data_IF_624097445435
#
_entry.id   IF_624097445435
#
_cell.length_a   1.000
_cell.length_b   1.000
_cell.length_c   1.000
_cell.angle_alpha   90.00
_cell.angle_beta   90.00
_cell.angle_gamma   90.00
#
_symmetry.space_group_name_H-M   'P 1'
#
loop_
_entity.id
_entity.type
_entity.pdbx_description
1 polymer ?
#
# COMPACT_ATOMS: atom_id res chain seq x y z
N UNK A 1 -20.43 1.92 8.25
CA UNK A 1 -21.27 2.48 7.73
C UNK A 1 -19.97 3.25 6.64
N UNK A 2 -19.27 2.81 5.73
CA UNK A 2 -18.41 3.88 4.95
C UNK A 2 -18.85 5.53 4.57
N UNK A 3 -17.95 5.79 4.81
CA UNK A 3 -17.87 7.83 5.24
C UNK A 3 -18.35 8.15 3.77
N UNK A 4 -18.45 7.18 2.93
CA UNK A 4 -18.27 8.00 1.06
C UNK A 4 -19.67 8.10 0.43
N UNK A 5 -20.04 9.52 -0.20
CA UNK A 5 -21.15 9.47 -0.58
C UNK A 5 -21.28 8.04 -1.73
N UNK A 6 -22.79 7.73 -2.10
CA UNK A 6 -23.36 6.90 -2.88
C UNK A 6 -22.01 7.02 -4.10
N UNK A 7 -22.11 7.95 -4.56
CA UNK A 7 -21.78 8.30 -6.28
C UNK A 7 -20.23 8.26 -5.91
N UNK A 8 -19.73 7.75 -4.91
CA UNK A 8 -18.00 7.81 -4.84
C UNK A 8 -17.05 7.04 -5.98
N UNK A 9 -18.22 6.04 -6.83
CA UNK A 9 -17.72 5.01 -7.91
C UNK A 9 -18.70 5.35 -8.95
N UNK A 10 -18.17 6.37 -10.00
CA UNK A 10 -18.89 6.21 -11.14
C UNK A 10 -18.40 5.35 -12.24
N UNK A 11 -19.00 5.40 -12.99
CA UNK A 11 -18.55 4.82 -14.13
C UNK A 11 -17.13 5.17 -15.11
N UNK A 12 -16.07 5.91 -14.08
CA UNK A 12 -14.64 6.07 -15.06
C UNK A 12 -13.71 5.43 -13.92
N UNK A 13 -14.21 5.03 -12.52
CA UNK A 13 -13.80 4.40 -11.98
C UNK A 13 -14.31 3.48 -11.36
N UNK A 14 -15.10 2.67 -11.94
CA UNK A 14 -15.13 0.84 -11.66
C UNK A 14 -13.95 -0.01 -12.72
N UNK A 15 -13.68 0.63 -13.60
CA UNK A 15 -12.50 0.10 -14.56
C UNK A 15 -11.88 -0.71 -12.75
N UNK A 16 -10.24 0.77 -12.53
CA UNK A 16 -9.85 0.57 -11.15
C UNK A 16 -10.41 0.13 -9.95
N UNK A 17 -11.22 0.13 -9.69
CA UNK A 17 -12.23 -0.97 -8.64
C UNK A 17 -12.44 -2.06 -9.27
N UNK A 18 -12.87 -2.63 -10.19
CA UNK A 18 -12.57 -3.96 -10.55
C UNK A 18 -11.28 -4.63 -10.68
N UNK A 19 -10.14 -3.98 -10.92
CA UNK A 19 -8.61 -4.11 -10.84
C UNK A 19 -8.51 -4.42 -9.50
N UNK A 20 -8.70 -3.43 -8.55
CA UNK A 20 -8.45 -3.71 -7.12
C UNK A 20 -9.17 -4.96 -6.51
N UNK A 21 -10.15 -5.41 -7.11
CA UNK A 21 -11.00 -6.86 -6.75
C UNK A 21 -10.39 -7.70 -7.00
N UNK A 22 -9.66 -7.63 -8.50
CA UNK A 22 -9.41 -8.91 -8.83
C UNK A 22 -7.46 -9.29 -7.93
N UNK A 23 -6.53 -8.00 -7.67
CA UNK A 23 -5.78 -8.00 -7.21
C UNK A 23 -5.57 -8.28 -5.94
N UNK A 24 -6.88 -8.08 -4.92
CA UNK A 24 -7.35 -8.34 -3.26
C UNK A 24 -7.80 -9.63 -3.44
N UNK A 25 -8.37 -10.70 -4.71
CA UNK A 25 -8.29 -11.78 -4.80
C UNK A 25 -6.98 -12.74 -5.02
N UNK A 26 -6.33 -12.21 -5.73
CA UNK A 26 -4.89 -12.90 -5.89
C UNK A 26 -3.81 -12.52 -5.02
N UNK A 27 -3.65 -11.58 -4.41
CA UNK A 27 -3.12 -11.52 -2.86
C UNK A 27 -3.34 -12.71 -1.87
N UNK A 28 -4.78 -12.98 -1.68
CA UNK A 28 -5.43 -13.90 -0.97
C UNK A 28 -4.68 -15.49 -1.29
N UNK A 29 -4.68 -15.77 -2.75
CA UNK A 29 -4.61 -16.90 -3.47
C UNK A 29 -3.23 -17.53 -3.33
N UNK A 30 -2.26 -16.28 -3.63
CA UNK A 30 -0.54 -16.55 -3.19
C UNK A 30 -0.35 -17.03 -1.55
N UNK A 31 -1.68 -15.54 -0.85
CA UNK A 31 -1.34 -16.51 0.79
C UNK A 31 -1.11 -17.98 0.84
N UNK A 32 -2.39 -18.19 0.24
CA UNK A 32 -2.43 -19.86 0.67
C UNK A 32 -1.64 -20.66 -0.05
N UNK A 33 -0.76 -20.01 -1.56
CA UNK A 33 0.44 -21.01 -1.84
C UNK A 33 1.48 -20.80 -1.01
N UNK A 34 1.51 -19.70 -0.30
CA UNK A 34 3.00 -19.50 0.90
C UNK A 34 2.64 -20.91 2.11
N UNK A 35 1.13 -20.69 2.84
CA UNK A 35 0.66 -21.65 3.49
C UNK A 35 0.69 -23.13 3.29
N UNK A 36 1.10 -23.26 1.99
CA UNK A 36 0.81 -24.84 1.26
C UNK A 36 2.70 -24.95 1.44
N UNK A 37 3.49 -23.90 0.99
CA UNK A 37 4.77 -24.41 0.61
C UNK A 37 5.03 -24.18 2.08
N UNK A 38 4.49 -23.90 3.28
CA UNK A 38 5.67 -23.08 4.37
C UNK A 38 4.84 -24.90 4.89
N UNK A 39 3.76 -25.43 4.89
CA UNK A 39 3.39 -26.67 5.71
C UNK A 39 4.71 -28.05 5.27
N UNK A 40 5.04 -27.99 3.54
CA UNK A 40 5.80 -28.81 3.07
C UNK A 40 7.19 -28.87 4.10
N UNK A 41 7.24 -30.19 4.71
CA UNK A 41 8.71 -30.43 5.26
C UNK A 41 9.85 -30.12 4.23
N UNK A 42 9.57 -30.40 2.96
CA UNK A 42 10.42 -29.97 1.92
C UNK A 42 10.63 -29.09 1.28
N UNK A 43 10.47 -27.81 2.05
CA UNK A 43 10.37 -26.34 1.50
C UNK A 43 11.34 -25.46 0.86
N UNK A 44 11.33 -25.56 -0.55
CA UNK A 44 12.00 -25.29 -1.41
C UNK A 44 12.19 -23.74 -1.21
N UNK A 45 13.14 -23.02 -0.46
CA UNK A 45 13.43 -21.59 -0.29
C UNK A 45 13.55 -21.00 -1.43
N UNK A 46 13.63 -21.27 -2.80
CA UNK A 46 13.71 -20.33 -3.82
C UNK A 46 12.03 -20.03 -4.35
N UNK A 47 11.25 -21.11 -4.46
CA UNK A 47 9.46 -21.02 -4.74
C UNK A 47 8.99 -20.33 -3.38
N UNK A 48 9.60 -20.60 -2.47
CA UNK A 48 9.51 -19.62 -1.25
C UNK A 48 9.69 -17.89 -1.54
N UNK A 49 10.90 -17.33 -1.68
CA UNK A 49 11.43 -16.43 -2.02
C UNK A 49 10.59 -15.88 -3.55
N UNK A 50 10.03 -16.35 -4.15
CA UNK A 50 9.39 -16.25 -5.51
C UNK A 50 8.01 -16.31 -4.86
N UNK A 51 7.31 -16.53 -4.09
CA UNK A 51 5.90 -16.34 -3.74
C UNK A 51 6.11 -15.17 -2.64
N UNK A 52 6.91 -14.68 -2.07
CA UNK A 52 6.84 -13.74 -1.04
C UNK A 52 6.96 -12.40 -2.39
N UNK A 53 7.55 -12.06 -2.98
CA UNK A 53 7.91 -11.42 -4.24
C UNK A 53 6.57 -11.06 -4.90
N UNK A 54 5.73 -12.35 -5.15
CA UNK A 54 4.57 -11.95 -5.75
C UNK A 54 3.76 -11.13 -4.97
N UNK A 55 3.35 -11.78 -3.13
CA UNK A 55 2.66 -11.71 -2.58
C UNK A 55 2.56 -9.82 -2.70
N UNK A 56 4.51 -9.33 -1.83
CA UNK A 56 4.86 -7.69 -1.88
C UNK A 56 4.26 -6.92 -3.13
N UNK A 57 4.49 -7.55 -4.57
CA UNK A 57 4.03 -7.06 -5.51
C UNK A 57 2.48 -6.72 -5.79
N UNK A 58 1.89 -7.57 -5.18
CA UNK A 58 0.21 -7.60 -5.44
C UNK A 58 -0.01 -6.57 -4.29
N UNK A 59 1.03 -6.38 -3.25
CA UNK A 59 0.47 -5.79 -1.80
C UNK A 59 0.95 -4.07 -2.66
N UNK A 60 1.73 -3.68 -3.05
CA UNK A 60 2.32 -2.65 -4.03
C UNK A 60 1.02 -2.35 -4.54
N UNK A 61 0.37 -2.93 -5.33
CA UNK A 61 -0.59 -2.81 -6.63
C UNK A 61 -1.67 -2.25 -5.56
N UNK A 62 -2.16 -2.99 -4.75
CA UNK A 62 -3.50 -2.63 -3.64
C UNK A 62 -2.64 -1.62 -3.25
N UNK A 63 -2.03 -1.28 -2.88
CA UNK A 63 -1.85 0.33 -2.21
C UNK A 63 -2.15 1.31 -2.87
N UNK A 64 -1.45 1.05 -4.67
CA UNK A 64 -2.05 2.35 -5.35
C UNK A 64 -3.26 2.50 -5.95
N UNK A 65 -3.39 1.64 -6.34
CA UNK A 65 -5.20 1.55 -6.56
C UNK A 65 -5.97 2.11 -5.22
N UNK A 66 -5.97 1.71 -3.86
CA UNK A 66 -6.48 2.23 -3.21
C UNK A 66 -5.99 3.69 -2.70
N UNK A 67 -4.90 4.56 -3.01
CA UNK A 67 -4.15 5.72 -2.53
C UNK A 67 -5.28 6.60 -4.13
N UNK A 68 -5.09 5.81 -5.10
CA UNK A 68 -5.59 6.40 -6.55
C UNK A 68 -7.11 6.95 -6.42
N UNK A 69 -7.85 5.73 -5.75
CA UNK A 69 -9.17 6.12 -5.19
C UNK A 69 -9.77 6.80 -3.92
N UNK A 70 -8.40 7.08 -3.35
CA UNK A 70 -8.92 7.80 -1.95
C UNK A 70 -9.64 6.77 -0.69
N UNK A 71 -9.72 5.35 -1.30
CA UNK A 71 -10.33 4.40 -0.17
C UNK A 71 -9.85 4.03 1.09
N UNK A 72 -8.23 4.02 1.26
CA UNK A 72 -7.53 4.19 2.35
C UNK A 72 -7.26 5.78 2.94
N UNK A 73 -7.31 5.28 4.03
CA UNK A 73 -6.82 6.84 5.04
C UNK A 73 -5.77 6.84 4.84
N UNK A 74 -5.13 8.16 4.38
CA UNK A 74 -4.37 8.60 4.31
C UNK A 74 -3.88 9.52 5.35
N UNK A 75 -2.60 9.59 6.02
CA UNK A 75 -2.14 10.93 6.73
C UNK A 75 -1.82 11.89 6.10
N UNK A 76 -2.52 12.75 6.46
CA UNK A 76 -2.00 14.45 6.17
C UNK A 76 -0.90 14.62 6.52
N UNK A 77 -0.09 14.19 7.69
CA UNK A 77 1.24 14.51 8.41
C UNK A 77 2.17 14.61 7.19
N UNK A 78 2.28 15.56 6.54
CA UNK A 78 3.68 16.02 5.36
C UNK A 78 5.13 16.51 6.11
N UNK A 79 5.71 15.72 7.07
CA UNK A 79 6.98 16.16 7.38
C UNK A 79 7.63 16.87 6.44
N UNK A 80 7.44 16.43 4.92
CA UNK A 80 8.23 17.45 4.16
C UNK A 80 8.57 18.59 3.82
N UNK A 81 7.85 19.59 4.41
CA UNK A 81 8.03 20.81 4.33
C UNK A 81 9.15 21.35 5.62
N UNK A 82 9.67 20.44 6.57
CA UNK A 82 10.92 20.78 7.40
C UNK A 82 12.02 20.87 7.38
N UNK A 83 12.33 20.94 5.80
CA UNK A 83 13.62 21.62 5.68
C UNK A 83 13.43 22.83 6.23
N UNK A 84 14.49 23.24 7.38
CA UNK A 84 14.93 24.16 8.32
C UNK A 84 15.56 25.10 6.76
N UNK A 85 14.95 25.64 6.51
CA UNK A 85 15.40 26.94 5.44
C UNK A 85 15.07 28.07 6.32
N UNK A 86 15.66 27.91 7.83
CA UNK A 86 15.98 29.08 8.35
C UNK A 86 17.19 29.44 8.84
N UNK A 87 17.36 30.92 8.40
CA UNK A 87 18.45 31.57 8.83
C UNK A 87 19.11 31.17 10.21
N UNK A 88 20.78 31.03 10.18
CA UNK A 88 21.63 31.16 11.06
C UNK A 88 21.17 33.08 11.52
N UNK A 89 20.35 33.06 12.24
CA UNK A 89 19.86 33.90 12.87
C UNK A 89 20.99 34.15 14.35
N UNK A 90 21.75 34.84 14.50
CA UNK A 90 22.78 34.80 16.22
C UNK A 90 21.83 34.55 16.79
N UNK A 91 22.20 33.73 17.65
CA UNK A 91 21.74 32.99 19.28
C UNK A 91 21.53 34.18 19.95
N UNK A 92 20.71 34.38 20.75
CA UNK A 92 19.65 35.44 21.51
C UNK A 92 20.55 35.83 22.85
N UNK A 93 21.86 34.90 23.73
CA UNK A 93 22.58 35.10 24.25
C UNK A 93 23.89 36.00 23.91
N UNK A 94 24.25 36.31 22.44
CA UNK A 94 25.23 36.83 21.82
C UNK A 94 24.94 38.49 22.55
N UNK A 95 24.22 39.18 23.21
CA UNK A 95 23.93 40.35 23.60
C UNK A 95 24.63 41.12 24.95
#
# INVERSE_FOLDING_TARGET
>A
VSDFAADWFGPATVPLLTQYCRHTVQARRIAELIERATADPELDVKDYKRLLQMQKAESEIIKGLATTMRISQQSTTNHRGNRKSGKSGKKLWEG
#
